data_IF_206296557426
#
_entry.id   IF_206296557426
#
_cell.length_a   1.000
_cell.length_b   1.000
_cell.length_c   1.000
_cell.angle_alpha   90.00
_cell.angle_beta   90.00
_cell.angle_gamma   90.00
#
_symmetry.space_group_name_H-M   'P 1'
#
loop_
_entity.id
_entity.type
_entity.pdbx_description
1 polymer ?
#
# COMPACT_ATOMS: atom_id res chain seq x y z
N UNK A 1 -5.13 0.86 24.29
CA UNK A 1 -3.83 1.23 23.81
C UNK A 1 -3.88 2.08 22.73
N UNK A 2 -3.64 3.48 22.78
CA UNK A 2 -4.43 4.35 21.42
C UNK A 2 -2.95 4.24 20.75
N UNK A 3 -3.29 3.56 19.43
CA UNK A 3 -2.32 3.26 17.91
C UNK A 3 -2.16 4.58 17.67
N UNK A 4 -0.80 5.15 17.62
CA UNK A 4 -1.09 6.23 17.06
C UNK A 4 -0.49 6.30 15.44
N UNK A 5 -0.93 6.88 14.64
CA UNK A 5 -0.92 6.85 13.34
C UNK A 5 0.12 8.09 12.99
N UNK A 6 0.94 8.21 11.79
CA UNK A 6 2.01 8.84 11.35
C UNK A 6 1.54 8.82 9.44
N UNK A 7 1.18 10.17 9.02
CA UNK A 7 1.10 10.50 7.53
C UNK A 7 1.72 10.16 6.91
N UNK A 8 2.46 9.35 5.81
CA UNK A 8 3.75 9.20 5.32
C UNK A 8 3.37 10.02 4.15
N UNK A 9 2.25 9.96 3.67
CA UNK A 9 1.72 10.68 2.26
C UNK A 9 0.77 10.19 1.07
N UNK A 10 0.51 9.73 0.22
CA UNK A 10 0.44 9.66 -1.00
C UNK A 10 0.93 8.07 -1.65
N UNK A 11 0.71 7.13 -2.05
CA UNK A 11 1.07 6.07 -2.26
C UNK A 11 1.41 6.42 -4.13
N UNK A 12 2.10 6.43 -4.73
CA UNK A 12 2.70 6.16 -6.01
C UNK A 12 2.31 4.72 -6.42
N UNK A 13 1.39 4.82 -7.34
CA UNK A 13 0.22 3.25 -7.70
C UNK A 13 0.39 3.35 -9.17
N UNK A 14 0.34 1.92 -9.47
CA UNK A 14 0.72 1.82 -10.86
C UNK A 14 -1.03 2.15 -12.00
N UNK A 15 -0.96 3.13 -13.11
CA UNK A 15 -2.06 3.15 -13.64
C UNK A 15 -1.59 2.53 -14.98
N UNK A 16 -2.61 1.08 -15.21
CA UNK A 16 -2.42 0.54 -16.56
C UNK A 16 -3.44 0.58 -17.82
N UNK A 17 -4.00 1.72 -17.94
CA UNK A 17 -4.66 2.27 -18.54
C UNK A 17 -6.32 2.60 -17.86
N UNK A 18 -7.44 3.10 -18.64
CA UNK A 18 -8.22 4.01 -18.50
C UNK A 18 -9.46 3.20 -17.93
N UNK A 19 -9.65 3.25 -16.30
CA UNK A 19 -11.12 3.62 -15.65
C UNK A 19 -10.65 4.75 -14.52
N UNK A 20 -11.09 5.72 -14.68
CA UNK A 20 -11.54 6.49 -13.54
C UNK A 20 -10.43 6.67 -12.88
N UNK A 21 -9.26 7.30 -12.91
CA UNK A 21 -8.58 7.61 -11.55
C UNK A 21 -7.96 6.42 -10.30
N UNK A 22 -8.34 5.56 -10.37
CA UNK A 22 -8.42 4.44 -9.28
C UNK A 22 -6.88 3.84 -9.29
N UNK A 23 -6.62 4.14 -7.70
CA UNK A 23 -5.47 3.31 -7.79
C UNK A 23 -5.50 1.93 -7.66
N UNK A 24 -4.49 0.98 -8.08
CA UNK A 24 -4.08 -0.58 -8.12
C UNK A 24 -3.04 -0.22 -7.68
N UNK A 25 -2.41 -1.80 -7.06
CA UNK A 25 -1.42 -2.56 -6.72
C UNK A 25 -1.54 -3.38 -7.40
N UNK A 26 -0.05 -3.74 -7.93
CA UNK A 26 0.61 -5.32 -8.21
C UNK A 26 0.62 -6.12 -7.00
N UNK A 27 -0.44 -6.76 -6.89
CA UNK A 27 0.25 -7.95 -5.50
C UNK A 27 0.17 -9.50 -6.45
N UNK A 28 1.33 -10.08 -6.01
CA UNK A 28 1.44 -11.60 -6.26
C UNK A 28 1.63 -11.28 -7.85
N UNK A 29 2.24 -9.77 -8.56
CA UNK A 29 2.14 -10.10 -9.86
C UNK A 29 0.81 -9.56 -11.06
N UNK A 30 -0.06 -9.84 -10.21
CA UNK A 30 -1.37 -9.37 -10.83
C UNK A 30 -1.83 -7.81 -10.26
N UNK A 31 -2.32 -7.47 -10.74
CA UNK A 31 -2.82 -6.06 -10.99
C UNK A 31 -4.51 -6.12 -10.35
N UNK A 32 -4.48 -5.44 -9.03
CA UNK A 32 -5.65 -5.56 -8.17
C UNK A 32 -6.02 -3.75 -8.36
N UNK A 33 -7.37 -3.85 -8.77
CA UNK A 33 -8.26 -2.52 -7.98
C UNK A 33 -8.29 -2.50 -6.42
N UNK A 34 -8.23 -1.12 -5.90
CA UNK A 34 -8.49 -1.18 -4.39
C UNK A 34 -9.70 -0.76 -4.36
N UNK A 35 -10.55 -0.86 -3.41
CA UNK A 35 -11.87 -0.69 -3.54
C UNK A 35 -12.21 0.80 -2.59
N UNK A 36 -12.94 1.43 -2.91
CA UNK A 36 -12.95 2.86 -1.72
C UNK A 36 -14.01 2.09 -0.20
N UNK A 37 -12.89 2.85 0.77
CA UNK A 37 -13.70 2.64 1.95
C UNK A 37 -13.01 0.87 2.52
N UNK A 38 -12.33 0.37 1.80
CA UNK A 38 -11.52 -0.47 2.56
C UNK A 38 -10.24 -0.30 3.04
N UNK A 39 -9.80 -1.09 4.27
CA UNK A 39 -8.73 -0.24 4.39
C UNK A 39 -7.80 -1.74 4.25
N UNK A 40 -5.87 -1.58 4.01
CA UNK A 40 -5.12 -2.28 3.79
C UNK A 40 -4.04 -2.17 4.66
N UNK A 41 -3.63 -3.32 4.75
CA UNK A 41 -2.14 -3.20 5.86
C UNK A 41 -1.29 -4.06 5.38
N UNK A 42 -0.40 -2.72 5.07
CA UNK A 42 1.35 -3.33 4.94
C UNK A 42 2.12 -3.67 5.80
N UNK A 43 2.80 -4.99 5.90
CA UNK A 43 3.61 -5.73 6.49
C UNK A 43 4.63 -6.28 6.31
N UNK A 44 6.03 -6.03 7.25
CA UNK A 44 7.02 -7.12 5.98
C UNK A 44 7.23 -8.54 6.64
N UNK A 45 7.40 -9.33 6.20
CA UNK A 45 6.93 -10.72 7.08
C UNK A 45 8.76 -11.44 7.04
N UNK A 46 9.79 -10.45 6.73
CA UNK A 46 11.08 -11.02 6.37
C UNK A 46 11.80 -11.06 5.11
N UNK A 47 10.84 -11.52 4.38
CA UNK A 47 11.22 -11.96 2.86
C UNK A 47 10.83 -10.51 2.32
N UNK A 48 9.20 -10.02 2.28
CA UNK A 48 8.33 -9.51 1.50
C UNK A 48 7.46 -8.26 1.97
N UNK A 49 7.26 -7.66 1.35
CA UNK A 49 5.89 -6.85 1.74
C UNK A 49 4.83 -7.50 1.82
N UNK A 50 4.06 -7.82 2.74
CA UNK A 50 2.91 -8.58 2.61
C UNK A 50 1.17 -7.64 2.56
N UNK A 51 0.37 -7.79 1.87
CA UNK A 51 -0.89 -7.04 1.95
C UNK A 51 -1.92 -7.64 2.51
N UNK A 52 -2.59 -7.38 3.87
CA UNK A 52 -3.69 -7.91 4.31
C UNK A 52 -4.82 -6.72 4.21
N UNK A 53 -6.31 -6.88 4.20
CA UNK A 53 -7.50 -6.55 4.16
C UNK A 53 -8.33 -6.22 2.97
N UNK A 54 -9.59 -6.02 3.01
CA UNK A 54 -10.47 -6.20 2.24
C UNK A 54 -10.90 -7.67 1.91
N UNK A 55 -10.29 -8.03 0.33
CA UNK A 55 -10.10 -9.50 0.11
C UNK A 55 -8.55 -10.37 0.19
N UNK A 56 -7.53 -9.65 0.41
CA UNK A 56 -6.45 -10.20 0.33
C UNK A 56 -6.04 -10.85 1.46
N UNK A 57 -5.49 -11.75 1.99
CA UNK A 57 -5.22 -12.62 2.95
C UNK A 57 -3.24 -12.88 3.50
N UNK A 58 -2.70 -12.06 2.72
CA UNK A 58 -1.29 -11.81 2.68
C UNK A 58 -0.74 -11.76 1.40
N UNK A 59 -0.97 -10.84 0.21
CA UNK A 59 -0.34 -11.18 -1.11
C UNK A 59 0.34 -10.14 -1.02
N UNK A 60 2.00 -10.98 -1.79
CA UNK A 60 2.57 -9.92 -1.93
C UNK A 60 2.84 -9.31 -2.47
N UNK A 61 3.36 -7.78 -1.99
CA UNK A 61 3.32 -6.55 -2.88
C UNK A 61 4.64 -6.36 -4.09
N UNK A 62 4.20 -6.20 -5.67
CA UNK A 62 5.00 -6.49 -6.33
C UNK A 62 5.17 -4.74 -7.40
N UNK A 63 6.03 -4.91 -8.04
CA UNK A 63 6.20 -3.77 -8.96
C UNK A 63 7.01 -4.28 -10.13
N UNK A 64 6.44 -4.69 -11.22
CA UNK A 64 6.85 -5.16 -13.02
C UNK A 64 7.26 -6.31 -12.69
N UNK A 65 6.36 -7.67 -11.99
CA UNK A 65 6.37 -8.69 -10.93
C UNK A 65 7.25 -9.30 -10.33
N UNK A 66 8.10 -8.20 -9.61
CA UNK A 66 9.25 -8.55 -8.55
C UNK A 66 8.68 -7.63 -7.37
N UNK A 67 9.31 -8.17 -6.48
CA UNK A 67 8.78 -7.85 -4.57
C UNK A 67 9.68 -6.39 -4.85
N UNK A 68 8.41 -5.64 -4.40
CA UNK A 68 9.04 -4.18 -3.75
C UNK A 68 9.66 -4.35 -2.42
N UNK A 69 10.90 -3.32 -2.63
CA UNK A 69 11.61 -3.23 -1.26
C UNK A 69 11.43 -1.51 -0.96
N UNK A 70 10.80 -0.74 -1.74
CA UNK A 70 10.53 0.64 -1.02
C UNK A 70 8.77 0.83 -2.12
N UNK A 71 8.89 1.70 -0.74
CA UNK A 71 6.59 1.57 -1.16
C UNK A 71 6.93 2.89 -2.41
N UNK A 72 6.67 3.05 -3.50
CA UNK A 72 6.23 4.41 -4.10
C UNK A 72 5.57 5.19 -3.78
N UNK A 73 5.78 6.18 -3.63
CA UNK A 73 5.32 7.34 -2.91
C UNK A 73 5.30 8.54 -4.54
N UNK A 74 3.85 9.55 -4.38
CA UNK A 74 3.91 10.70 -5.18
C UNK A 74 5.24 11.64 -5.34
N UNK A 75 5.77 11.46 -4.14
CA UNK A 75 7.34 12.60 -3.96
C UNK A 75 8.47 11.66 -3.55
N UNK A 76 8.69 10.69 -3.83
CA UNK A 76 9.97 9.85 -3.75
C UNK A 76 9.59 8.11 -3.38
N UNK A 77 10.83 7.25 -3.04
CA UNK A 77 10.48 6.39 -3.01
C UNK A 77 10.68 6.08 -1.26
N UNK A 78 9.57 6.20 -0.59
CA UNK A 78 9.83 5.66 0.81
C UNK A 78 10.29 4.35 1.38
N UNK A 79 11.51 4.76 2.27
CA UNK A 79 12.48 2.92 2.62
C UNK A 79 11.23 2.94 3.86
N UNK A 80 10.59 1.70 3.52
CA UNK A 80 9.66 1.52 4.48
C UNK A 80 10.58 0.72 5.39
N UNK A 81 10.40 0.71 6.77
CA UNK A 81 11.13 0.35 7.91
C UNK A 81 10.32 -1.41 8.15
N UNK A 82 10.90 -2.56 8.22
CA UNK A 82 10.80 -3.54 8.34
C UNK A 82 9.73 -3.82 10.14
N UNK A 83 10.33 -2.76 10.97
CA UNK A 83 10.19 -2.72 12.24
C UNK A 83 8.67 -2.46 12.22
N UNK A 84 8.00 -1.57 11.24
CA UNK A 84 6.82 -1.01 11.26
C UNK A 84 5.45 -1.71 10.61
N UNK A 85 4.36 -1.42 10.80
CA UNK A 85 2.99 -1.60 10.37
C UNK A 85 2.83 -0.83 9.56
N UNK A 86 2.17 -0.54 8.20
CA UNK A 86 1.49 0.37 7.50
C UNK A 86 0.01 0.03 7.26
N UNK A 87 -0.62 1.18 6.76
CA UNK A 87 -1.95 1.52 6.65
C UNK A 87 -2.06 2.11 5.60
N UNK A 88 -2.99 1.81 4.28
CA UNK A 88 -3.19 2.20 3.42
C UNK A 88 -4.86 2.03 3.47
N UNK A 89 -5.68 3.69 3.12
CA UNK A 89 -6.98 4.17 3.00
C UNK A 89 -6.76 4.83 2.01
N UNK A 90 -7.62 5.26 1.47
CA UNK A 90 -8.46 5.55 0.33
C UNK A 90 -9.01 6.90 0.53
N UNK A 91 -8.18 8.12 0.63
CA UNK A 91 -8.45 9.72 1.07
C UNK A 91 -9.44 10.51 0.49
N UNK A 92 -9.84 11.62 0.75
CA UNK A 92 -11.12 11.81 0.20
C UNK A 92 -11.00 12.60 -1.00
N UNK A 93 -10.02 12.73 -1.67
CA UNK A 93 -9.84 13.46 -3.29
C UNK A 93 -9.39 12.25 -3.95
N UNK A 94 -9.53 10.62 -3.79
CA UNK A 94 -9.34 9.66 -4.35
C UNK A 94 -8.26 8.83 -4.26
N UNK A 95 -6.99 9.72 -3.59
CA UNK A 95 -5.65 9.01 -3.65
C UNK A 95 -5.33 8.12 -2.24
N UNK A 96 -4.53 6.88 -2.50
CA UNK A 96 -4.39 6.37 -1.30
C UNK A 96 -3.68 6.88 -0.60
N UNK A 97 -3.91 7.66 0.70
CA UNK A 97 -3.29 7.70 1.66
C UNK A 97 -2.17 6.67 2.55
N UNK A 98 -0.87 6.96 2.82
CA UNK A 98 -0.17 5.94 3.57
C UNK A 98 0.05 6.41 5.05
N UNK A 99 -0.34 5.52 6.09
CA UNK A 99 0.24 6.04 7.33
C UNK A 99 0.79 4.90 8.08
N UNK A 100 2.10 5.06 8.73
CA UNK A 100 3.12 4.47 9.86
C UNK A 100 1.72 4.14 11.04
N UNK A 101 1.60 3.03 11.09
CA UNK A 101 1.53 2.35 12.72
C UNK A 101 2.30 2.44 13.76
N UNK A 102 2.73 3.62 14.77
CA UNK A 102 3.17 3.90 15.77
C UNK A 102 2.62 2.91 16.99
N UNK A 103 3.65 1.88 17.07
CA UNK A 103 3.21 1.11 18.59
C UNK A 103 3.50 1.49 19.92
#
# INVERSE_FOLDING_TARGET
>A
MTTTATALGTLDTVSNGPRDAIISLALDGIVHWMTPGDSYRFHHDGLDWRVTGGRFRGAALTRAGQPVHHLPMVHGDETLSVAHAYTAQIGPDGYWELWRLNR
#
